data_IF_529956060762
#
_entry.id   IF_529956060762
#
_cell.length_a   1.000
_cell.length_b   1.000
_cell.length_c   1.000
_cell.angle_alpha   90.00
_cell.angle_beta   90.00
_cell.angle_gamma   90.00
#
_symmetry.space_group_name_H-M   'P 1'
#
loop_
_entity.id
_entity.type
_entity.pdbx_description
1 polymer ?
#
# COMPACT_ATOMS: atom_id res chain seq x y z
N UNK A 1 -14.86 -56.64 -19.71
CA UNK A 1 -15.79 -55.31 -19.48
C UNK A 1 -15.63 -55.16 -18.53
N UNK A 2 -16.32 -56.31 -17.14
CA UNK A 2 -15.66 -55.55 -15.92
C UNK A 2 -14.84 -55.01 -14.96
N UNK A 3 -13.91 -55.09 -15.66
CA UNK A 3 -12.51 -54.70 -15.23
C UNK A 3 -12.39 -53.52 -15.69
N UNK A 4 -12.75 -53.49 -16.46
CA UNK A 4 -12.45 -52.09 -17.57
C UNK A 4 -13.76 -50.50 -16.79
N UNK A 5 -14.73 -50.82 -16.17
CA UNK A 5 -16.06 -50.40 -15.44
C UNK A 5 -15.02 -49.89 -14.42
N UNK A 6 -14.38 -51.14 -13.77
CA UNK A 6 -13.61 -50.54 -12.02
C UNK A 6 -12.78 -49.76 -12.87
N UNK A 7 -11.35 -49.77 -13.39
CA UNK A 7 -10.67 -48.98 -13.77
C UNK A 7 -11.39 -47.80 -14.18
N UNK A 8 -12.03 -47.24 -15.03
CA UNK A 8 -12.44 -45.93 -15.45
C UNK A 8 -13.11 -45.37 -14.09
N UNK A 9 -14.04 -46.10 -13.40
CA UNK A 9 -14.48 -45.33 -12.43
C UNK A 9 -13.51 -44.88 -10.82
N UNK A 10 -12.49 -45.92 -10.90
CA UNK A 10 -11.30 -45.04 -9.91
C UNK A 10 -10.60 -44.04 -10.71
N UNK A 11 -10.39 -43.96 -11.85
CA UNK A 11 -9.42 -42.98 -12.97
C UNK A 11 -10.27 -41.70 -12.80
N UNK A 12 -11.13 -41.78 -12.60
CA UNK A 12 -12.71 -40.30 -13.18
C UNK A 12 -12.61 -40.14 -11.05
N UNK A 13 -13.06 -40.93 -10.16
CA UNK A 13 -12.59 -40.37 -8.97
C UNK A 13 -11.88 -39.84 -8.32
N UNK A 14 -10.85 -40.33 -9.08
CA UNK A 14 -8.88 -39.26 -8.86
C UNK A 14 -8.82 -38.16 -9.43
N UNK A 15 -9.57 -38.02 -10.92
CA UNK A 15 -9.84 -37.18 -11.44
C UNK A 15 -10.34 -36.02 -10.76
N UNK A 16 -11.81 -36.61 -10.63
CA UNK A 16 -12.58 -35.48 -9.65
C UNK A 16 -12.09 -34.96 -8.52
N UNK A 17 -11.40 -35.63 -7.98
CA UNK A 17 -10.95 -35.89 -6.43
C UNK A 17 -9.45 -34.40 -6.58
N UNK A 18 -8.57 -34.71 -7.47
CA UNK A 18 -7.69 -33.80 -7.49
C UNK A 18 -7.90 -32.93 -8.56
N UNK A 19 -8.36 -32.56 -9.84
CA UNK A 19 -8.51 -32.06 -11.63
C UNK A 19 -9.59 -31.01 -10.59
N UNK A 20 -10.66 -31.75 -10.12
CA UNK A 20 -10.86 -30.09 -9.34
C UNK A 20 -11.30 -29.06 -8.73
N UNK A 21 -10.11 -29.56 -7.33
CA UNK A 21 -9.65 -28.61 -6.75
C UNK A 21 -8.61 -27.68 -7.09
N UNK A 22 -7.76 -28.54 -8.30
CA UNK A 22 -6.91 -27.46 -8.67
C UNK A 22 -7.28 -26.78 -9.97
N UNK A 23 -8.16 -27.08 -10.51
CA UNK A 23 -8.96 -26.21 -11.72
C UNK A 23 -9.79 -25.01 -10.90
N UNK A 24 -10.29 -25.04 -9.30
CA UNK A 24 -10.91 -24.44 -8.85
C UNK A 24 -9.84 -23.05 -8.37
N UNK A 25 -8.87 -23.54 -7.95
CA UNK A 25 -7.70 -22.67 -7.53
C UNK A 25 -7.45 -21.87 -8.26
N UNK A 26 -7.13 -22.47 -9.62
CA UNK A 26 -6.66 -21.68 -10.65
C UNK A 26 -7.15 -20.74 -11.53
N UNK A 27 -8.96 -20.97 -11.10
CA UNK A 27 -9.76 -20.63 -11.55
C UNK A 27 -10.14 -18.43 -11.03
N UNK A 28 -10.11 -18.96 -9.68
CA UNK A 28 -9.84 -18.14 -8.53
C UNK A 28 -8.16 -17.39 -8.79
N UNK A 29 -7.14 -17.34 -8.76
CA UNK A 29 -6.29 -17.12 -9.13
C UNK A 29 -5.94 -16.21 -10.02
N UNK A 30 -6.84 -16.90 -10.92
CA UNK A 30 -6.79 -16.07 -12.23
C UNK A 30 -7.68 -14.79 -11.99
N UNK A 31 -8.83 -15.35 -11.86
CA UNK A 31 -9.61 -13.67 -11.25
C UNK A 31 -9.42 -12.92 -10.40
N UNK A 32 -8.28 -13.32 -9.39
CA UNK A 32 -8.06 -12.67 -8.54
C UNK A 32 -6.78 -11.91 -9.48
N UNK A 33 -5.94 -12.17 -9.91
CA UNK A 33 -5.19 -11.63 -11.30
C UNK A 33 -5.42 -10.39 -11.56
N UNK A 34 -6.41 -10.63 -12.87
CA UNK A 34 -7.63 -9.62 -13.42
C UNK A 34 -8.02 -8.57 -12.33
N UNK A 35 -8.47 -8.78 -11.34
CA UNK A 35 -8.75 -7.50 -10.51
C UNK A 35 -7.66 -6.96 -9.72
N UNK A 36 -6.51 -7.33 -9.23
CA UNK A 36 -5.27 -6.77 -9.08
C UNK A 36 -4.86 -5.83 -10.35
N UNK A 37 -4.69 -6.51 -11.56
CA UNK A 37 -4.21 -5.62 -12.76
C UNK A 37 -5.21 -4.39 -12.83
N UNK A 38 -6.75 -4.12 -12.75
CA UNK A 38 -7.62 -3.06 -12.84
C UNK A 38 -6.89 -2.10 -11.44
N UNK A 39 -7.14 -2.73 -10.59
CA UNK A 39 -6.68 -1.63 -9.17
C UNK A 39 -4.77 -1.06 -9.77
N UNK A 40 -4.33 -1.94 -10.08
CA UNK A 40 -2.96 -1.11 -10.33
C UNK A 40 -2.94 -0.42 -11.16
N UNK A 41 -3.88 -0.28 -12.14
CA UNK A 41 -3.89 0.82 -14.12
C UNK A 41 -4.45 1.69 -13.14
N UNK A 42 -5.76 2.19 -12.21
CA UNK A 42 -6.14 2.85 -11.52
C UNK A 42 -4.83 3.71 -10.40
N UNK A 43 -4.46 2.52 -9.83
CA UNK A 43 -3.26 3.57 -8.71
C UNK A 43 -2.29 4.13 -9.78
N UNK A 44 -1.97 3.46 -10.71
CA UNK A 44 -0.47 4.14 -11.65
C UNK A 44 -1.18 5.96 -11.99
N UNK A 45 -2.18 5.85 -12.23
CA UNK A 45 -2.84 7.19 -12.73
C UNK A 45 -3.36 8.10 -11.26
N UNK A 46 -3.40 7.72 -10.28
CA UNK A 46 -3.46 8.20 -8.75
C UNK A 46 -1.85 8.81 -8.50
N UNK A 47 -1.38 8.05 -8.73
CA UNK A 47 0.37 7.82 -8.28
C UNK A 47 1.03 9.21 -8.89
N UNK A 48 0.56 9.46 -9.99
CA UNK A 48 1.67 10.38 -10.70
C UNK A 48 1.23 12.08 -9.80
N UNK A 49 0.84 11.76 -8.76
CA UNK A 49 0.52 13.00 -7.96
C UNK A 49 1.72 13.22 -7.51
N UNK A 50 2.81 14.16 -8.05
CA UNK A 50 4.16 13.60 -7.85
C UNK A 50 4.19 14.23 -6.61
N UNK A 51 5.15 13.05 -5.84
CA UNK A 51 5.92 13.28 -3.81
C UNK A 51 6.62 14.66 -4.10
N UNK A 52 6.80 15.40 -5.10
CA UNK A 52 7.19 16.81 -5.45
C UNK A 52 6.53 17.95 -4.96
N UNK A 53 4.98 17.65 -5.14
CA UNK A 53 4.28 18.68 -4.91
C UNK A 53 3.91 18.85 -3.20
N UNK A 54 4.52 18.03 -2.35
CA UNK A 54 4.11 18.54 -1.03
C UNK A 54 6.00 19.35 -0.24
N UNK A 55 6.22 20.02 -1.23
CA UNK A 55 7.26 21.17 -0.77
C UNK A 55 6.65 22.25 0.16
N UNK A 56 5.54 22.33 0.45
CA UNK A 56 5.08 23.46 1.10
C UNK A 56 5.53 22.83 2.95
N UNK A 57 6.34 24.28 3.68
CA UNK A 57 6.56 23.67 4.55
C UNK A 57 5.63 23.86 5.66
N UNK A 58 5.74 22.82 7.05
CA UNK A 58 4.18 22.69 7.63
C UNK A 58 4.54 24.69 8.74
N UNK A 59 5.29 24.91 8.91
CA UNK A 59 4.88 26.52 9.29
C UNK A 59 3.56 27.41 8.39
N UNK A 60 3.75 27.38 6.73
CA UNK A 60 2.79 27.82 5.77
C UNK A 60 0.87 26.78 5.64
N UNK A 61 1.31 25.69 6.11
CA UNK A 61 0.12 24.91 6.52
C UNK A 61 -0.70 25.27 7.31
N UNK A 62 0.50 25.50 8.54
CA UNK A 62 -0.19 25.63 10.20
C UNK A 62 -0.30 27.77 10.12
N UNK A 63 -0.05 28.30 9.36
CA UNK A 63 0.34 29.95 9.48
C UNK A 63 0.85 30.29 10.62
N UNK A 64 2.28 29.74 11.29
CA UNK A 64 2.88 29.63 11.86
C UNK A 64 3.24 31.44 12.00
N UNK A 65 3.55 31.31 13.27
CA UNK A 65 4.28 33.02 13.66
C UNK A 65 5.93 32.73 13.21
N UNK A 66 6.52 33.95 12.82
CA UNK A 66 8.26 34.19 12.88
C UNK A 66 8.49 33.90 14.25
N UNK A 67 8.22 34.02 15.64
CA UNK A 67 8.53 33.67 16.65
C UNK A 67 8.25 31.87 16.86
N UNK A 68 7.45 31.36 16.58
CA UNK A 68 7.23 29.63 16.10
C UNK A 68 7.85 29.19 15.29
N UNK A 69 8.86 29.87 14.48
CA UNK A 69 9.30 29.48 13.59
C UNK A 69 10.29 29.33 14.06
N UNK A 70 10.53 30.45 15.11
CA UNK A 70 12.03 30.46 15.39
C UNK A 70 12.67 29.02 16.67
N UNK A 71 11.26 29.00 17.44
CA UNK A 71 11.32 27.87 18.20
C UNK A 71 11.05 26.97 18.06
N UNK A 72 10.82 26.54 16.62
CA UNK A 72 10.58 24.75 16.31
C UNK A 72 11.68 24.00 15.26
N UNK A 73 12.54 23.33 16.03
CA UNK A 73 14.01 23.10 15.53
C UNK A 73 13.22 22.10 13.94
N UNK A 74 11.91 21.83 13.55
CA UNK A 74 11.76 21.34 12.29
C UNK A 74 12.02 22.29 11.33
N UNK A 75 11.69 23.72 12.01
CA UNK A 75 11.99 24.61 10.92
C UNK A 75 13.27 25.29 10.16
N UNK A 76 14.26 24.37 10.60
CA UNK A 76 15.83 24.30 10.15
C UNK A 76 16.09 23.77 9.30
N UNK A 77 15.12 22.53 8.69
CA UNK A 77 15.08 21.56 8.08
C UNK A 77 14.25 21.32 6.59
N UNK A 78 14.21 22.11 5.71
CA UNK A 78 13.30 22.77 4.82
C UNK A 78 13.44 21.68 3.74
N UNK A 79 14.80 20.93 4.04
CA UNK A 79 14.40 19.81 3.13
C UNK A 79 13.83 18.69 3.41
N UNK A 80 13.63 18.34 4.46
CA UNK A 80 12.34 17.24 5.04
C UNK A 80 10.98 17.55 5.35
N UNK A 81 10.50 17.74 5.53
CA UNK A 81 9.06 17.24 6.31
C UNK A 81 9.35 17.06 7.39
N UNK A 82 8.54 18.32 8.41
CA UNK A 82 8.35 18.03 9.69
C UNK A 82 8.10 16.95 10.57
N UNK A 83 7.58 15.98 10.12
CA UNK A 83 7.00 15.08 10.55
C UNK A 83 8.18 13.73 10.22
N UNK A 84 8.98 13.84 9.59
CA UNK A 84 10.13 13.30 9.40
C UNK A 84 11.32 13.62 10.57
N UNK A 85 11.21 14.52 10.79
CA UNK A 85 12.06 15.32 12.10
C UNK A 85 12.02 15.23 13.95
N UNK A 86 10.21 14.57 13.62
CA UNK A 86 9.86 14.54 15.07
C UNK A 86 9.47 13.18 15.28
N UNK A 87 10.34 12.19 14.31
CA UNK A 87 10.21 10.97 14.50
C UNK A 87 11.16 10.37 15.73
N UNK A 88 11.31 9.17 16.68
CA UNK A 88 11.69 8.71 17.51
C UNK A 88 13.40 8.30 16.67
N UNK A 89 14.26 7.86 17.56
CA UNK A 89 15.22 6.69 16.89
C UNK A 89 15.06 5.80 16.94
N UNK A 90 13.92 5.15 16.98
CA UNK A 90 12.95 3.72 16.65
C UNK A 90 12.14 3.65 15.37
N UNK A 91 12.42 5.05 14.60
CA UNK A 91 11.37 5.33 13.57
C UNK A 91 10.45 5.81 14.26
N UNK A 92 9.14 5.92 15.36
CA UNK A 92 8.08 5.75 15.57
C UNK A 92 7.98 7.01 15.76
N UNK A 93 6.57 7.87 14.65
CA UNK A 93 6.29 9.29 14.75
C UNK A 93 5.50 9.19 16.05
N UNK A 94 5.83 10.73 16.53
CA UNK A 94 5.10 11.11 17.55
C UNK A 94 3.23 11.20 17.28
N UNK A 95 2.47 10.84 18.43
CA UNK A 95 1.05 11.29 18.47
C UNK A 95 0.38 11.95 17.76
N UNK A 96 0.82 13.80 18.37
CA UNK A 96 0.86 14.62 17.71
C UNK A 96 0.93 15.02 16.35
N UNK A 97 1.84 14.07 15.85
CA UNK A 97 1.94 14.21 14.25
C UNK A 97 0.87 12.95 13.56
N UNK A 98 0.40 12.16 14.18
CA UNK A 98 -0.71 11.26 13.47
C UNK A 98 -2.24 11.90 12.82
N UNK A 99 -2.18 13.03 13.68
CA UNK A 99 -3.32 13.98 13.84
C UNK A 99 -3.02 15.13 12.37
N UNK A 100 -1.94 15.58 12.23
CA UNK A 100 -1.28 17.15 11.88
C UNK A 100 -1.53 16.20 10.23
N UNK A 101 -2.85 17.52 9.48
CA UNK A 101 -3.30 17.81 7.85
C UNK A 101 -1.43 17.68 7.14
N UNK A 102 0.14 18.10 7.41
CA UNK A 102 0.65 18.00 6.63
C UNK A 102 1.13 16.74 6.70
N UNK A 103 1.24 15.69 8.26
CA UNK A 103 1.24 14.13 7.72
C UNK A 103 0.15 13.49 7.02
N UNK A 104 -0.98 13.74 7.29
CA UNK A 104 -2.50 13.35 6.67
C UNK A 104 -2.32 13.55 5.00
N UNK A 105 -2.20 14.65 4.87
CA UNK A 105 -1.54 14.70 3.09
C UNK A 105 -0.67 14.37 2.72
N UNK A 106 0.87 13.62 3.54
CA UNK A 106 1.92 13.09 2.45
C UNK A 106 1.38 11.79 2.18
N UNK A 107 1.89 12.32 0.93
CA UNK A 107 1.81 10.80 -0.27
C UNK A 107 2.21 9.36 0.25
N UNK A 108 1.56 8.35 0.27
CA UNK A 108 2.01 7.45 0.31
C UNK A 108 3.69 6.30 0.45
N UNK A 109 4.06 6.18 0.91
CA UNK A 109 4.91 5.85 0.77
C UNK A 109 5.06 4.47 -0.42
N UNK A 110 5.80 4.85 -1.65
CA UNK A 110 5.69 3.44 -2.61
C UNK A 110 6.76 2.68 -2.21
N UNK A 111 5.89 1.40 -2.15
CA UNK A 111 7.29 0.24 -1.63
C UNK A 111 7.60 -0.25 -2.93
N UNK A 112 9.46 -0.12 -2.67
CA UNK A 112 9.71 -1.03 -3.56
C UNK A 112 10.06 -2.06 -3.80
#
# INVERSE_FOLDING_TARGET
MENWNVLLSIVIGLVLRIGLPIAVTALVIIFLRRLDNRWKAEARENLLVPVAAYSKPCWEVKNCSQEQMKACPAAKHTASPCWQFFRTEQGILKETCLGCDVFRQAPLPVGD
#
